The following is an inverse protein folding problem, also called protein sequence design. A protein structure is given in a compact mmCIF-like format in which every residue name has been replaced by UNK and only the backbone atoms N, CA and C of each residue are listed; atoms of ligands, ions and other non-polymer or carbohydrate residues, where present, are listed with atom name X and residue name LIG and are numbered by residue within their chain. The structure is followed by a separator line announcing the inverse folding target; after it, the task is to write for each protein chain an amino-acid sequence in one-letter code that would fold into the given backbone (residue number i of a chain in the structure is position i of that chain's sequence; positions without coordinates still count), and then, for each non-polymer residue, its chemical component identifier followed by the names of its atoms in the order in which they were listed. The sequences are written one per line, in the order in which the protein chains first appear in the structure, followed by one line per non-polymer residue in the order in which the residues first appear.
data_IF_666498103544
#
_entry.id   IF_666498103544
#
_cell.length_a   1.000
_cell.length_b   1.000
_cell.length_c   1.000
_cell.angle_alpha   90.00
_cell.angle_beta   90.00
_cell.angle_gamma   90.00
#
_symmetry.space_group_name_H-M   'P 1'
#
loop_
_entity.id
_entity.type
_entity.pdbx_description
1 polymer ?
#
# COMPACT_ATOMS: atom_id res chain seq x y z
N UNK A 1 4.76 12.70 16.87
CA UNK A 1 6.05 13.28 17.40
C UNK A 1 6.50 14.55 17.28
N UNK A 2 6.06 15.35 17.11
CA UNK A 2 5.76 16.99 17.77
C UNK A 2 5.60 17.30 18.97
N UNK A 3 4.51 16.58 19.28
CA UNK A 3 4.65 16.58 21.17
C UNK A 3 6.27 16.16 21.71
N UNK A 4 6.15 14.98 20.80
CA UNK A 4 7.49 14.43 21.85
C UNK A 4 8.85 14.78 22.21
N UNK A 5 9.13 15.67 20.71
CA UNK A 5 10.22 16.38 20.41
C UNK A 5 10.08 17.78 20.43
N UNK A 6 8.83 18.49 20.42
CA UNK A 6 9.28 19.95 20.75
C UNK A 6 8.09 20.77 21.34
N UNK A 7 7.56 19.38 22.45
CA UNK A 7 6.59 19.86 23.39
C UNK A 7 6.94 20.75 24.95
N UNK A 8 5.19 21.26 24.97
CA UNK A 8 4.22 20.52 25.13
C UNK A 8 3.34 21.14 24.08
N UNK A 9 2.88 19.95 23.07
CA UNK A 9 1.72 20.32 22.06
C UNK A 9 0.64 19.18 21.86
N UNK A 10 0.02 19.57 22.83
CA UNK A 10 -1.27 18.90 23.11
C UNK A 10 -1.98 18.61 21.84
N UNK A 11 -2.87 19.49 20.92
CA UNK A 11 -3.82 19.54 19.55
C UNK A 11 -2.60 18.36 19.19
N UNK A 12 -1.27 18.16 18.62
CA UNK A 12 -0.66 17.03 17.71
C UNK A 12 -0.73 15.98 18.33
N UNK A 13 -0.76 15.91 19.89
CA UNK A 13 -0.98 14.36 20.54
C UNK A 13 -2.52 13.90 20.48
N UNK A 14 -2.97 14.82 20.83
CA UNK A 14 -4.47 14.22 20.19
C UNK A 14 -5.35 13.56 19.22
N UNK A 15 -4.67 14.76 18.02
CA UNK A 15 -4.78 14.40 16.60
C UNK A 15 -3.70 12.76 16.18
N UNK A 16 -2.54 12.62 16.85
CA UNK A 16 -1.90 12.16 16.53
C UNK A 16 -2.69 9.92 16.76
N UNK A 17 -2.89 10.58 18.12
CA UNK A 17 -3.80 9.38 19.11
C UNK A 17 -4.83 8.88 18.54
N UNK A 18 -5.79 9.97 17.75
CA UNK A 18 -6.95 9.93 17.27
C UNK A 18 -6.71 9.29 15.87
N UNK A 19 -5.50 9.64 15.26
CA UNK A 19 -5.50 9.13 13.67
C UNK A 19 -4.77 7.86 13.87
N UNK A 20 -4.18 7.14 15.19
CA UNK A 20 -3.65 6.16 15.27
C UNK A 20 -4.89 5.16 15.32
N UNK A 21 -6.28 5.57 16.27
CA UNK A 21 -7.74 4.54 15.96
C UNK A 21 -8.17 4.22 15.16
N UNK A 22 -8.46 5.64 14.04
CA UNK A 22 -8.48 5.32 12.68
C UNK A 22 -7.89 4.05 11.99
N UNK A 23 -6.59 4.09 12.14
CA UNK A 23 -5.76 3.20 11.56
C UNK A 23 -6.01 1.53 12.24
N UNK A 24 -6.58 1.60 13.22
CA UNK A 24 -7.18 -0.02 14.04
C UNK A 24 -8.57 -0.21 13.45
N UNK A 25 -9.09 0.67 13.25
CA UNK A 25 -10.54 0.65 12.18
C UNK A 25 -10.17 -0.04 10.51
N UNK A 26 -9.16 0.63 10.07
CA UNK A 26 -9.46 0.25 8.87
C UNK A 26 -8.42 -0.67 8.72
N UNK A 27 -7.31 -1.12 9.31
CA UNK A 27 -6.70 -2.67 9.04
C UNK A 27 -5.99 -3.13 10.36
N UNK A 28 -6.74 -2.95 11.45
CA UNK A 28 -6.42 -3.28 12.59
C UNK A 28 -4.67 -3.54 13.30
N UNK A 29 -3.86 -2.79 11.80
CA UNK A 29 -2.09 -2.67 12.22
C UNK A 29 -2.06 -1.28 12.90
N UNK A 30 -3.08 -0.84 12.83
CA UNK A 30 -3.12 1.08 13.41
C UNK A 30 -2.55 1.22 14.91
N UNK A 31 -2.50 0.78 15.44
CA UNK A 31 -1.86 0.58 16.63
C UNK A 31 -0.31 0.50 16.67
N UNK A 32 0.44 -0.07 15.49
CA UNK A 32 1.62 0.18 15.39
C UNK A 32 2.02 1.40 15.16
N UNK A 33 1.57 2.70 15.26
CA UNK A 33 1.93 4.40 15.24
C UNK A 33 2.44 4.09 16.73
N UNK A 34 1.71 3.72 17.90
CA UNK A 34 2.37 3.32 19.32
C UNK A 34 3.61 2.72 19.57
N UNK A 35 3.91 1.82 18.81
CA UNK A 35 5.20 2.00 19.16
C UNK A 35 6.07 3.33 19.15
N UNK A 36 6.08 4.28 18.46
CA UNK A 36 6.55 5.30 18.83
C UNK A 36 6.78 5.51 20.16
N UNK A 37 6.15 5.25 20.98
CA UNK A 37 6.54 5.73 22.93
C UNK A 37 7.38 5.07 23.43
N UNK A 38 8.06 3.89 22.97
CA UNK A 38 8.97 2.66 23.39
C UNK A 38 10.20 3.51 23.34
N UNK A 39 10.60 4.06 22.11
CA UNK A 39 12.02 4.45 21.83
C UNK A 39 11.56 6.27 22.58
N UNK A 40 10.55 6.60 22.86
CA UNK A 40 10.47 7.99 23.18
C UNK A 40 10.61 8.17 24.57
N UNK A 41 10.24 7.32 25.51
CA UNK A 41 10.35 6.63 26.67
C UNK A 41 11.56 6.24 27.30
N UNK A 42 12.22 5.40 26.83
CA UNK A 42 13.69 5.10 27.25
C UNK A 42 14.43 6.12 26.53
N UNK A 43 14.14 7.55 25.29
CA UNK A 43 15.00 8.15 25.71
C UNK A 43 14.54 9.48 26.68
N UNK A 44 13.28 9.56 27.08
CA UNK A 44 12.70 10.60 28.26
C UNK A 44 13.76 10.04 29.52
N UNK A 45 13.70 8.45 29.81
CA UNK A 45 14.24 8.25 30.61
C UNK A 45 15.78 8.29 31.09
N UNK A 46 16.28 8.25 29.73
CA UNK A 46 17.69 8.18 29.85
C UNK A 46 18.16 9.79 29.65
N UNK A 47 17.17 10.58 29.72
CA UNK A 47 17.28 12.26 29.73
C UNK A 47 18.16 12.93 28.03
N UNK A 48 17.67 12.20 26.98
CA UNK A 48 17.83 12.88 25.85
C UNK A 48 17.47 13.96 25.66
N UNK A 49 18.11 15.07 25.47
CA UNK A 49 17.90 16.74 25.29
C UNK A 49 16.67 16.55 24.13
N UNK A 50 15.66 17.44 24.61
CA UNK A 50 14.19 17.40 24.14
C UNK A 50 13.17 16.76 23.98
N UNK A 51 13.74 15.13 24.29
CA UNK A 51 12.62 14.37 24.41
C UNK A 51 11.84 14.23 25.93
N UNK A 52 10.26 14.52 25.69
CA UNK A 52 9.43 14.59 26.85
C UNK A 52 8.12 13.68 26.59
N UNK A 53 8.33 12.98 27.87
CA UNK A 53 6.62 12.20 28.03
C UNK A 53 6.25 12.93 28.61
N UNK A 54 5.08 13.51 29.29
CA UNK A 54 4.37 14.04 30.38
C UNK A 54 3.74 13.20 30.63
N UNK A 55 3.91 11.97 31.35
CA UNK A 55 2.84 11.14 31.98
C UNK A 55 2.22 11.61 33.12
N UNK A 56 2.81 12.41 34.09
CA UNK A 56 2.30 13.11 34.99
C UNK A 56 0.93 14.01 34.88
N UNK A 57 1.18 14.54 33.62
CA UNK A 57 0.07 15.70 33.31
C UNK A 57 -1.03 15.45 32.73
N UNK A 58 -2.09 15.86 33.06
CA UNK A 58 -3.57 14.93 32.44
C UNK A 58 -4.17 15.00 31.28
N UNK A 59 -3.55 15.96 30.26
CA UNK A 59 -3.70 16.15 29.16
C UNK A 59 -3.01 15.10 28.60
N UNK A 60 -1.84 14.50 28.80
CA UNK A 60 -1.63 13.45 28.13
C UNK A 60 -2.18 11.76 28.24
N UNK A 61 -2.97 11.80 29.09
CA UNK A 61 -4.43 10.93 29.22
C UNK A 61 -5.69 11.05 27.88
N UNK A 62 -5.54 12.36 27.04
CA UNK A 62 -6.72 12.73 26.13
C UNK A 62 -6.02 12.09 24.94
N UNK A 63 -4.91 11.75 24.84
CA UNK A 63 -4.35 10.65 23.60
C UNK A 63 -5.17 9.46 23.22
N UNK A 64 -4.39 8.52 24.67
CA UNK A 64 -5.64 7.20 25.01
C UNK A 64 -7.00 7.28 24.97
N UNK A 65 -7.17 8.43 25.57
CA UNK A 65 -8.83 8.55 25.40
C UNK A 65 -9.61 8.47 23.89
N UNK A 66 -8.64 10.04 23.48
CA UNK A 66 -8.70 9.84 22.01
C UNK A 66 -8.94 8.79 21.10
N UNK A 67 -7.81 8.20 21.43
CA UNK A 67 -7.40 6.80 19.86
C UNK A 67 -9.03 5.68 20.66
N UNK A 68 -9.12 5.41 21.61
CA UNK A 68 -10.61 5.08 22.03
C UNK A 68 -11.70 5.11 21.49
N UNK A 69 -11.98 6.58 21.17
CA UNK A 69 -13.19 7.57 21.15
C UNK A 69 -13.13 7.15 19.26
N UNK A 70 -11.81 7.55 18.31
CA UNK A 70 -11.68 6.67 17.21
C UNK A 70 -12.24 5.46 16.86
N UNK A 71 -11.55 4.27 17.66
CA UNK A 71 -12.28 3.10 17.38
C UNK A 71 -13.71 2.77 17.60
N UNK A 72 -14.11 3.60 19.11
CA UNK A 72 -15.84 3.60 19.25
C UNK A 72 -16.52 4.43 18.02
N UNK A 73 -16.18 5.41 17.48
CA UNK A 73 -16.73 5.91 16.22
C UNK A 73 -17.42 4.90 15.51
N UNK A 74 -16.73 3.48 15.24
CA UNK A 74 -17.30 2.72 14.34
C UNK A 74 -17.57 1.69 14.90
N UNK A 75 -16.98 1.16 15.59
CA UNK A 75 -17.48 -0.04 16.48
C UNK A 75 -18.92 0.19 17.00
N UNK A 76 -18.93 1.01 17.73
CA UNK A 76 -20.54 1.13 18.39
C UNK A 76 -21.61 1.06 17.43
N UNK A 77 -21.65 2.28 16.58
CA UNK A 77 -22.64 2.03 15.50
C UNK A 77 -22.81 0.72 14.85
N UNK A 78 -21.65 0.12 14.67
CA UNK A 78 -21.28 -0.90 13.95
C UNK A 78 -22.01 -2.06 15.22
N UNK A 79 -21.52 -1.94 16.06
CA UNK A 79 -22.22 -2.71 17.03
C UNK A 79 -23.89 -2.84 17.31
N UNK A 80 -24.54 -1.99 17.41
CA UNK A 80 -26.04 -1.12 17.55
C UNK A 80 -26.60 -2.13 16.74
N UNK A 81 -26.09 -1.58 15.08
CA UNK A 81 -27.01 -2.14 13.75
C UNK A 81 -26.85 -3.48 14.04
N UNK A 82 -25.87 -4.11 13.96
CA UNK A 82 -25.79 -5.53 13.84
C UNK A 82 -26.68 -6.49 15.08
N UNK A 83 -26.83 -6.07 16.36
CA UNK A 83 -27.69 -6.70 17.62
C UNK A 83 -28.93 -6.12 17.28
N UNK A 84 -29.15 -5.19 17.23
CA UNK A 84 -30.99 -4.27 16.83
C UNK A 84 -31.58 -4.68 15.76
N UNK A 85 -30.97 -5.29 14.17
CA UNK A 85 -31.69 -5.07 12.75
C UNK A 85 -32.28 -6.96 12.78
N UNK A 86 -32.19 -7.36 14.08
CA UNK A 86 -32.84 -8.90 13.58
C UNK A 86 -32.60 -9.94 12.71
N UNK A 87 -31.66 -9.27 12.07
CA UNK A 87 -31.00 -10.26 11.35
C UNK A 87 -29.63 -11.30 11.16
N UNK A 88 -30.28 -12.32 10.99
CA UNK A 88 -28.86 -13.25 11.04
C UNK A 88 -27.19 -12.99 11.00
N UNK A 89 -27.20 -12.31 9.49
CA UNK A 89 -25.94 -11.85 8.62
C UNK A 89 -25.33 -11.14 8.99
N UNK A 90 -26.18 -10.45 10.26
CA UNK A 90 -25.53 -9.58 11.08
C UNK A 90 -24.48 -9.84 12.19
N UNK A 91 -24.81 -10.83 12.62
CA UNK A 91 -24.57 -12.07 13.41
C UNK A 91 -23.04 -12.70 13.48
N UNK A 92 -23.50 -13.19 11.92
CA UNK A 92 -22.05 -13.70 11.13
C UNK A 92 -21.20 -12.94 10.97
N UNK A 93 -21.31 -11.93 9.96
CA UNK A 93 -20.74 -10.68 9.91
C UNK A 93 -19.94 -10.34 11.21
N UNK A 94 -20.48 -9.94 12.65
CA UNK A 94 -20.04 -9.71 14.02
C UNK A 94 -18.57 -11.25 13.94
N UNK A 95 -19.09 -11.94 14.25
CA UNK A 95 -18.33 -13.39 14.59
C UNK A 95 -17.10 -13.04 13.67
N UNK A 96 -17.37 -13.27 12.48
CA UNK A 96 -16.41 -12.82 11.28
C UNK A 96 -14.96 -12.06 11.82
N UNK A 97 -15.72 -10.31 11.89
CA UNK A 97 -14.59 -9.42 12.05
C UNK A 97 -14.11 -9.46 13.12
N UNK A 98 -14.68 -9.92 14.13
CA UNK A 98 -14.29 -9.50 15.52
C UNK A 98 -13.16 -10.89 15.85
N UNK A 99 -13.77 -12.30 15.58
CA UNK A 99 -13.01 -13.11 16.28
C UNK A 99 -12.04 -14.37 14.55
N UNK A 100 -12.72 -14.09 13.37
CA UNK A 100 -12.03 -14.69 12.22
C UNK A 100 -10.96 -13.74 11.79
N UNK A 101 -11.55 -12.45 11.31
CA UNK A 101 -10.32 -11.84 10.85
C UNK A 101 -9.04 -11.09 11.36
N UNK A 102 -9.32 -10.68 13.02
CA UNK A 102 -8.71 -10.38 13.55
C UNK A 102 -7.64 -11.36 14.56
N UNK A 103 -7.85 -12.65 14.93
CA UNK A 103 -7.86 -13.28 16.20
C UNK A 103 -6.83 -14.49 15.19
N UNK A 104 -8.09 -15.13 14.24
CA UNK A 104 -7.12 -16.37 13.97
C UNK A 104 -6.69 -16.35 12.49
N UNK A 105 -6.84 -15.02 12.01
CA UNK A 105 -5.92 -15.06 11.07
C UNK A 105 -4.34 -14.27 11.02
N UNK A 106 -4.16 -13.69 12.22
CA UNK A 106 -2.91 -13.80 12.91
C UNK A 106 -2.02 -14.94 12.86
N UNK A 107 -2.77 -15.32 13.78
CA UNK A 107 -2.31 -16.83 14.48
C UNK A 107 -1.97 -17.67 13.65
N UNK A 108 -2.79 -18.14 12.45
CA UNK A 108 -2.79 -19.15 11.57
C UNK A 108 -2.23 -18.37 10.03
N UNK A 109 -1.38 -17.65 10.31
CA UNK A 109 -0.23 -17.11 8.65
C UNK A 109 0.56 -17.69 8.22
N UNK A 110 0.13 -18.90 8.09
CA UNK A 110 1.27 -19.72 7.54
C UNK A 110 1.49 -20.84 6.51
N UNK A 111 0.18 -20.02 5.75
CA UNK A 111 0.17 -20.70 4.27
C UNK A 111 0.95 -20.23 3.05
N UNK A 112 1.73 -19.55 3.70
CA UNK A 112 2.98 -18.34 3.19
C UNK A 112 3.85 -17.75 3.42
N UNK A 113 4.52 -18.95 3.83
CA UNK A 113 5.88 -18.74 4.62
C UNK A 113 6.92 -17.79 3.71
N UNK A 114 7.59 -16.69 4.26
CA UNK A 114 8.63 -15.83 3.31
C UNK A 114 9.83 -15.87 4.56
N UNK A 115 10.94 -15.33 3.71
CA UNK A 115 12.36 -15.87 4.47
C UNK A 115 12.45 -14.59 5.54
N UNK A 116 13.02 -14.82 6.69
CA UNK A 116 13.08 -13.19 7.35
C UNK A 116 13.93 -12.76 7.00
N UNK A 117 14.40 -12.53 5.84
CA UNK A 117 15.16 -11.37 4.93
C UNK A 117 14.16 -10.19 4.20
N UNK A 118 12.93 -11.11 3.66
CA UNK A 118 11.79 -10.61 2.72
C UNK A 118 11.19 -9.58 2.66
N UNK A 119 11.13 -8.49 3.80
CA UNK A 119 11.22 -7.39 3.86
C UNK A 119 12.31 -6.23 3.75
N UNK A 120 13.70 -6.14 3.78
CA UNK A 120 15.00 -6.28 3.95
C UNK A 120 14.57 -6.55 1.57
N UNK A 121 14.28 -7.34 1.23
CA UNK A 121 14.21 -7.13 -0.08
C UNK A 121 13.66 -6.30 -0.77
N UNK A 122 11.84 -6.40 -0.29
CA UNK A 122 10.67 -5.00 -0.45
C UNK A 122 11.22 -4.17 -0.53
N UNK A 123 12.25 -3.67 0.91
CA UNK A 123 12.93 -2.31 1.06
C UNK A 123 13.79 -1.99 -0.49
N UNK A 124 14.38 -2.88 -0.65
CA UNK A 124 15.71 -2.85 -1.29
C UNK A 124 14.66 -2.70 -3.21
N UNK A 125 14.02 -3.12 -3.35
CA UNK A 125 13.35 -3.08 -4.46
C UNK A 125 12.08 -2.23 -4.56
N UNK A 126 11.35 -2.34 -3.59
CA UNK A 126 10.20 -1.03 -3.87
C UNK A 126 10.20 0.39 -3.30
N UNK A 127 11.24 0.55 -2.83
CA UNK A 127 11.99 2.05 -1.75
C UNK A 127 12.65 2.49 -2.50
N UNK A 128 12.89 1.91 -3.50
CA UNK A 128 13.98 3.22 -4.93
C UNK A 128 12.82 3.97 -5.30
N UNK A 129 14.14 5.36 -5.72
CA UNK A 129 15.32 5.56 -5.48
C UNK A 129 16.07 5.82 -4.02
N UNK A 130 15.03 5.92 -3.41
CA UNK A 130 15.68 6.24 -1.31
C UNK A 130 16.24 5.37 -1.21
N UNK A 131 16.34 4.26 -1.27
CA UNK A 131 16.96 3.10 -0.72
C UNK A 131 18.58 3.61 -1.18
N UNK A 132 18.40 4.14 -2.06
CA UNK A 132 20.16 4.20 -2.55
C UNK A 132 21.02 5.52 -1.99
N UNK A 133 19.84 6.50 -1.04
CA UNK A 133 20.95 7.24 -0.15
C UNK A 133 21.33 6.41 0.89
N UNK A 134 20.95 5.50 1.34
CA UNK A 134 21.67 4.91 2.24
C UNK A 134 23.29 4.68 2.64
N UNK A 135 24.16 4.21 1.86
CA UNK A 135 25.09 4.00 2.18
C UNK A 135 25.96 5.50 2.95
N UNK A 136 25.43 6.54 2.35
CA UNK A 136 25.61 8.17 2.94
C UNK A 136 24.67 8.22 4.20
N UNK A 137 23.80 7.54 4.20
CA UNK A 137 22.77 8.00 5.10
C UNK A 137 23.40 7.18 6.53
N UNK A 138 23.67 6.30 6.67
CA UNK A 138 23.80 5.05 7.59
C UNK A 138 24.84 5.71 8.25
N UNK A 139 25.85 5.96 7.84
CA UNK A 139 27.25 6.99 8.63
C UNK A 139 27.00 8.31 9.19
N UNK A 140 25.82 9.34 8.40
CA UNK A 140 25.05 10.32 9.16
C UNK A 140 24.52 10.03 10.17
N UNK A 141 23.78 8.90 10.30
CA UNK A 141 22.51 8.80 11.62
C UNK A 141 23.15 8.23 12.71
N UNK A 142 24.37 7.23 12.27
CA UNK A 142 25.02 6.71 13.49
C UNK A 142 26.01 7.94 13.86
N UNK A 143 26.16 8.89 13.39
CA UNK A 143 26.74 10.24 14.19
C UNK A 143 25.79 11.34 15.14
N UNK A 144 24.91 11.24 14.42
CA UNK A 144 23.60 11.81 14.85
C UNK A 144 23.10 11.52 16.51
N UNK A 145 23.36 9.62 16.19
CA UNK A 145 22.59 8.88 17.39
C UNK A 145 23.86 8.82 18.29
N UNK A 146 24.90 8.64 17.95
CA UNK A 146 26.26 9.35 19.12
C UNK A 146 25.74 10.38 19.97
N UNK A 147 25.51 11.62 19.55
CA UNK A 147 25.31 12.72 19.74
C UNK A 147 23.76 12.95 20.73
N UNK A 148 23.21 11.81 20.95
CA UNK A 148 21.86 11.63 21.27
C UNK A 148 20.48 12.29 20.37
N UNK A 149 20.76 12.72 19.25
CA UNK A 149 19.78 13.83 18.29
C UNK A 149 18.44 12.81 18.58
N UNK A 150 17.29 13.14 19.11
CA UNK A 150 15.98 12.43 19.20
C UNK A 150 15.57 12.60 17.35
N UNK A 151 15.89 13.38 16.91
CA UNK A 151 15.28 13.83 15.55
C UNK A 151 15.42 12.67 14.69
N UNK A 152 16.47 11.84 14.87
CA UNK A 152 16.74 10.19 14.26
C UNK A 152 16.72 9.21 14.93
N UNK A 153 16.33 9.41 16.36
CA UNK A 153 16.01 8.17 17.20
C UNK A 153 14.79 7.57 16.81
N UNK A 154 13.97 8.54 17.15
CA UNK A 154 12.79 8.17 17.00
C UNK A 154 12.09 7.59 15.53
N UNK A 155 12.48 8.16 14.44
CA UNK A 155 11.57 7.99 13.07
C UNK A 155 12.59 6.55 12.70
N UNK A 156 14.11 6.17 13.13
CA UNK A 156 14.81 5.36 12.97
C UNK A 156 14.41 4.06 14.01
N UNK A 157 13.98 4.20 15.34
CA UNK A 157 13.48 3.02 16.33
C UNK A 157 12.07 2.09 15.81
N UNK A 158 11.70 3.32 15.56
CA UNK A 158 9.89 3.43 15.19
C UNK A 158 10.06 2.44 13.70
N UNK A 159 10.97 2.68 12.87
CA UNK A 159 10.97 2.32 11.66
C UNK A 159 11.29 0.95 12.11
N UNK A 160 12.51 0.53 13.09
CA UNK A 160 12.86 -0.95 13.00
C UNK A 160 12.13 -1.85 13.80
N UNK A 161 11.40 -0.97 14.67
CA UNK A 161 10.24 -1.88 15.25
C UNK A 161 8.88 -2.34 14.68
N UNK A 162 8.73 -1.42 13.37
CA UNK A 162 7.59 -1.85 12.70
C UNK A 162 8.42 -2.81 12.11
N UNK A 163 9.55 -2.83 11.47
CA UNK A 163 10.16 -3.82 10.73
C UNK A 163 10.28 -5.44 11.19
N UNK A 164 10.47 -4.82 12.48
CA UNK A 164 10.43 -6.79 13.77
C UNK A 164 9.11 -6.88 13.92
N UNK A 165 8.34 -6.17 13.83
CA UNK A 165 6.94 -6.51 14.30
C UNK A 165 6.86 -7.06 12.84
N UNK A 166 6.88 -7.05 11.70
CA UNK A 166 6.25 -7.96 10.39
C UNK A 166 7.13 -8.48 9.68
N UNK A 167 8.51 -9.17 10.55
CA UNK A 167 9.28 -9.95 10.07
C UNK A 167 9.23 -11.36 10.97
N UNK A 168 8.28 -11.41 12.19
CA UNK A 168 7.93 -12.40 13.08
C UNK A 168 6.95 -12.99 12.81
N UNK A 169 6.10 -12.55 11.78
CA UNK A 169 4.82 -13.68 11.35
C UNK A 169 5.87 -14.65 10.23
N UNK A 170 5.18 -15.82 9.59
CA UNK A 170 5.84 -16.48 8.88
C UNK A 170 4.61 -15.67 7.48
N UNK A 171 3.91 -15.77 7.30
CA UNK A 171 3.18 -14.49 6.16
C UNK A 171 3.54 -13.47 5.76
N UNK A 172 4.30 -13.11 5.08
CA UNK A 172 4.81 -11.73 5.11
C UNK A 172 3.95 -11.00 3.68
N UNK A 173 4.00 -10.05 3.39
CA UNK A 173 3.26 -9.38 2.23
C UNK A 173 4.06 -8.07 1.94
N UNK A 174 4.98 -7.48 1.02
CA UNK A 174 5.61 -6.13 0.47
C UNK A 174 5.16 -5.28 1.26
N UNK A 175 3.66 -4.92 1.20
CA UNK A 175 2.64 -3.98 1.85
C UNK A 175 2.38 -3.40 3.24
N UNK A 176 3.40 -4.80 3.97
CA UNK A 176 3.05 -4.98 5.17
C UNK A 176 3.75 -3.66 5.90
N UNK A 177 5.20 -3.61 5.29
CA UNK A 177 6.11 -2.50 5.62
C UNK A 177 5.80 -1.01 5.09
N UNK A 178 4.98 -1.04 4.17
CA UNK A 178 4.69 0.28 3.68
C UNK A 178 4.35 1.57 4.34
N UNK A 179 3.76 1.23 5.94
CA UNK A 179 3.25 2.45 6.79
C UNK A 179 4.61 2.77 7.50
N UNK A 180 5.74 2.14 6.99
CA UNK A 180 6.96 2.68 7.71
C UNK A 180 8.01 3.55 7.00
N UNK A 181 7.48 3.25 5.62
CA UNK A 181 8.49 4.60 4.45
C UNK A 181 8.17 5.83 4.81
N UNK A 182 6.65 6.40 4.99
CA UNK A 182 7.03 8.32 5.56
C UNK A 182 7.71 8.48 6.73
N UNK A 183 8.04 7.35 7.60
CA UNK A 183 9.52 7.20 8.54
C UNK A 183 10.90 7.31 8.04
N UNK A 184 10.60 6.66 7.43
CA UNK A 184 12.33 6.31 6.73
C UNK A 184 13.01 7.55 5.72
N UNK A 185 11.48 7.79 5.14
CA UNK A 185 11.73 9.85 4.49
C UNK A 185 12.34 10.68 5.74
N UNK A 186 10.93 10.66 6.68
CA UNK A 186 11.58 11.78 7.80
C UNK A 186 12.79 11.56 8.50
N UNK A 187 13.43 10.30 8.58
CA UNK A 187 14.85 10.33 9.07
C UNK A 187 15.66 10.42 7.81
N UNK A 188 15.48 10.84 6.63
CA UNK A 188 16.12 10.70 5.44
C UNK A 188 16.34 12.83 5.01
N UNK A 189 15.29 13.02 5.56
CA UNK A 189 14.76 14.42 5.18
C UNK A 189 16.17 15.69 5.32
N UNK A 190 16.35 15.50 6.63
CA UNK A 190 17.07 16.53 7.28
C UNK A 190 18.98 16.21 6.44
N UNK A 191 18.67 15.19 5.86
CA UNK A 191 20.27 14.91 5.17
C UNK A 191 20.37 15.34 4.05
N UNK A 192 19.37 15.20 2.88
CA UNK A 192 18.88 15.16 1.55
C UNK A 192 19.65 16.52 1.39
N UNK A 193 19.66 17.30 1.41
CA UNK A 193 20.49 19.20 1.05
C UNK A 193 21.44 18.77 0.74
N UNK A 194 22.32 18.15 1.93
CA UNK A 194 23.57 17.88 2.42
C UNK A 194 24.24 16.25 1.42
N UNK A 195 23.08 15.49 1.50
CA UNK A 195 23.93 14.18 0.29
C UNK A 195 23.37 14.78 -1.37
N UNK A 196 22.56 15.28 -1.75
CA UNK A 196 22.48 15.73 -2.89
C UNK A 196 24.20 16.59 -3.61
N UNK A 197 24.31 16.79 -2.46
CA UNK A 197 25.61 18.07 -3.21
C UNK A 197 26.80 17.11 -3.55
N UNK A 198 26.81 15.95 -2.89
CA UNK A 198 27.96 14.46 -3.17
C UNK A 198 27.76 14.30 -4.67
N UNK A 199 29.05 14.53 -5.46
CA UNK A 199 29.50 13.93 -6.69
C UNK A 199 28.51 12.34 -6.35
N UNK A 200 29.51 11.65 -5.60
CA UNK A 200 28.72 10.06 -5.47
C UNK A 200 27.19 9.68 -5.72
N UNK A 201 26.94 10.37 -4.77
CA UNK A 201 25.42 10.35 -5.02
C UNK A 201 24.60 10.51 -5.96
N UNK A 202 25.29 11.99 -6.63
CA UNK A 202 24.27 12.46 -8.01
C UNK A 202 24.50 11.41 -9.00
N UNK A 203 26.26 10.95 -9.22
CA UNK A 203 26.88 9.29 -10.12
C UNK A 203 25.45 8.31 -9.87
N UNK A 204 25.77 8.15 -8.92
CA UNK A 204 24.87 7.02 -8.67
C UNK A 204 23.49 6.77 -9.15
N UNK A 205 22.88 8.37 -8.60
CA UNK A 205 21.43 8.62 -9.04
C UNK A 205 20.97 8.28 -10.79
N UNK A 206 22.23 9.01 -11.26
CA UNK A 206 22.21 9.41 -12.80
C UNK A 206 22.61 7.83 -13.54
N UNK A 207 23.27 6.99 -13.02
CA UNK A 207 23.49 5.79 -13.02
C UNK A 207 22.14 4.94 -13.34
N UNK A 208 21.32 4.70 -12.39
CA UNK A 208 20.30 4.21 -11.79
C UNK A 208 19.24 4.77 -13.12
N UNK A 209 18.72 6.31 -12.65
CA UNK A 209 18.04 7.08 -14.07
C UNK A 209 17.84 6.55 -15.64
N UNK A 210 19.77 6.36 -15.76
CA UNK A 210 19.92 5.80 -16.84
C UNK A 210 19.38 4.21 -17.17
N UNK A 211 20.22 3.44 -16.58
CA UNK A 211 19.43 2.17 -16.63
C UNK A 211 18.19 1.85 -16.62
N UNK A 212 17.35 2.34 -15.69
CA UNK A 212 15.35 2.42 -16.14
C UNK A 212 15.08 3.24 -17.47
N UNK A 213 15.84 4.01 -17.63
CA UNK A 213 15.45 4.81 -19.05
C UNK A 213 16.14 4.17 -20.03
N UNK A 214 17.06 3.25 -19.94
CA UNK A 214 17.59 2.30 -21.43
C UNK A 214 16.44 1.09 -21.09
N UNK A 215 16.19 0.65 -20.26
CA UNK A 215 15.52 -0.88 -20.15
C UNK A 215 14.18 -0.27 -20.61
N UNK A 216 13.41 1.34 -20.27
CA UNK A 216 12.46 1.70 -20.93
C UNK A 216 12.55 1.70 -22.55
N UNK A 217 13.19 2.57 -22.63
CA UNK A 217 13.79 2.46 -24.25
C UNK A 217 13.78 1.23 -25.23
N UNK A 218 14.56 0.18 -24.35
CA UNK A 218 14.95 -1.05 -24.92
C UNK A 218 13.84 -1.90 -24.99
N UNK A 219 12.83 -2.07 -23.74
CA UNK A 219 11.87 -2.52 -24.11
C UNK A 219 10.26 -2.03 -24.40
N UNK A 220 10.23 -0.93 -24.79
CA UNK A 220 9.35 -0.02 -26.02
C UNK A 220 10.05 -0.54 -27.31
N UNK A 221 11.11 -0.42 -27.57
CA UNK A 221 11.46 -0.73 -28.80
C UNK A 221 11.27 -2.35 -29.17
N UNK A 222 11.44 -2.99 -28.34
CA UNK A 222 11.26 -4.80 -28.63
C UNK A 222 10.02 -5.01 -28.52
N UNK A 223 9.37 -4.11 -28.12
CA UNK A 223 8.10 -4.68 -27.91
C UNK A 223 7.22 -3.87 -29.83
N UNK A 224 7.97 -3.03 -29.83
CA UNK A 224 7.52 -2.75 -31.58
C UNK A 224 8.03 -3.21 -32.50
N UNK A 225 9.11 -4.01 -32.31
CA UNK A 225 10.18 -4.28 -33.82
C UNK A 225 9.52 -6.06 -33.48
N UNK A 226 9.30 -6.35 -32.41
CA UNK A 226 9.11 -7.79 -32.48
C UNK A 226 8.40 -8.77 -31.25
N UNK A 227 7.96 -9.38 -31.12
CA UNK A 227 7.53 -10.23 -30.13
C UNK A 227 8.09 -10.76 -29.26
N UNK A 228 9.01 -10.24 -28.05
CA UNK A 228 10.03 -10.55 -27.21
C UNK A 228 8.95 -11.48 -26.40
N UNK A 229 9.75 -12.72 -25.84
CA UNK A 229 9.15 -13.50 -25.00
C UNK A 229 8.74 -13.10 -23.47
N UNK A 230 8.80 -11.95 -22.79
CA UNK A 230 8.53 -10.89 -22.49
C UNK A 230 6.94 -10.51 -21.87
N UNK A 231 7.04 -10.01 -23.31
CA UNK A 231 5.61 -9.18 -23.76
C UNK A 231 4.67 -10.84 -23.73
N UNK A 232 4.85 -11.92 -24.04
CA UNK A 232 3.83 -12.55 -24.06
C UNK A 232 3.79 -13.25 -22.66
N UNK A 233 4.74 -13.49 -21.39
CA UNK A 233 4.18 -13.42 -20.23
C UNK A 233 3.08 -12.57 -19.87
N UNK A 234 3.44 -11.32 -20.22
CA UNK A 234 2.79 -10.30 -19.50
C UNK A 234 1.43 -10.04 -20.22
N UNK A 235 1.77 -10.20 -21.78
CA UNK A 235 -0.32 -11.15 -21.96
C UNK A 235 -0.92 -12.20 -21.49
N UNK A 236 -0.33 -13.05 -21.49
CA UNK A 236 -0.55 -14.18 -20.43
C UNK A 236 -1.32 -14.12 -19.40
N UNK A 237 -0.27 -13.76 -18.43
CA UNK A 237 -0.37 -13.36 -16.89
C UNK A 237 -1.75 -12.24 -16.61
N UNK A 238 -1.76 -11.23 -17.71
CA UNK A 238 -2.82 -9.96 -17.62
C UNK A 238 -4.22 -10.50 -18.19
N UNK A 239 -4.08 -11.45 -19.24
CA UNK A 239 -5.56 -12.06 -20.17
C UNK A 239 -5.52 -11.03 -21.13
N UNK A 240 -4.83 -10.04 -21.93
CA UNK A 240 -4.47 -9.51 -23.00
C UNK A 240 -3.91 -9.47 -24.30
N UNK A 241 -5.27 -9.37 -25.13
CA UNK A 241 -4.45 -9.60 -26.36
C UNK A 241 -3.63 -8.64 -27.08
N UNK A 242 -2.99 -8.92 -28.30
CA UNK A 242 -1.86 -8.24 -28.92
C UNK A 242 -2.42 -6.86 -29.58
N UNK A 243 -3.47 -6.39 -29.27
CA UNK A 243 -3.96 -5.21 -29.47
C UNK A 243 -3.24 -3.96 -28.30
N UNK A 244 -3.18 -4.96 -26.85
CA UNK A 244 -2.07 -4.10 -26.13
C UNK A 244 -0.57 -3.84 -26.22
N UNK A 245 -0.26 -4.10 -27.18
CA UNK A 245 1.41 -4.56 -27.36
C UNK A 245 2.08 -3.38 -27.44
N UNK A 246 1.42 -2.50 -29.23
CA UNK A 246 1.68 -1.43 -29.57
C UNK A 246 1.70 -0.05 -28.79
N UNK A 247 0.82 -0.28 -27.69
CA UNK A 247 0.40 1.40 -26.98
C UNK A 247 1.22 1.02 -25.33
N UNK A 248 1.35 -0.21 -25.57
CA UNK A 248 2.73 -0.69 -24.43
C UNK A 248 4.01 -0.13 -24.55
N UNK A 249 4.57 -0.67 -26.09
CA UNK A 249 5.58 -0.41 -26.49
C UNK A 249 6.67 0.92 -26.57
N UNK A 250 4.94 1.77 -27.08
CA UNK A 250 5.32 3.24 -27.54
C UNK A 250 5.13 3.91 -25.64
N UNK A 251 4.04 3.57 -25.08
CA UNK A 251 4.14 4.27 -23.71
C UNK A 251 6.17 4.03 -22.89
N UNK A 252 6.52 2.41 -23.14
CA UNK A 252 7.64 2.48 -22.67
C UNK A 252 8.81 3.02 -23.40
N UNK A 253 8.47 3.50 -24.74
CA UNK A 253 9.53 4.30 -25.48
C UNK A 253 9.31 5.99 -25.21
N UNK A 254 8.24 6.11 -25.01
CA UNK A 254 8.38 7.36 -24.22
C UNK A 254 8.59 8.17 -23.30
N UNK A 255 8.55 7.32 -22.26
CA UNK A 255 8.94 7.37 -21.03
C UNK A 255 10.75 7.16 -20.77
N UNK A 256 10.83 6.29 -21.49
CA UNK A 256 12.37 6.01 -21.71
C UNK A 256 13.14 6.88 -22.15
N UNK A 257 12.56 7.64 -23.71
CA UNK A 257 13.00 8.74 -24.30
C UNK A 257 13.00 10.16 -23.54
N UNK A 258 11.66 10.25 -22.99
CA UNK A 258 11.54 11.30 -21.33
C UNK A 258 12.63 11.07 -20.61
N UNK A 259 13.10 9.59 -19.73
CA UNK A 259 14.27 9.55 -18.88
C UNK A 259 15.58 9.96 -19.28
N UNK A 260 16.02 9.84 -20.44
CA UNK A 260 17.24 9.76 -21.31
C UNK A 260 17.04 11.82 -21.70
N UNK A 261 16.10 12.17 -22.50
CA UNK A 261 16.23 13.83 -22.12
C UNK A 261 16.50 14.50 -20.98
N UNK A 262 15.70 13.91 -19.79
CA UNK A 262 15.40 14.90 -18.48
C UNK A 262 17.31 14.09 -17.88
N UNK A 263 17.73 13.25 -18.29
CA UNK A 263 19.26 13.12 -17.82
C UNK A 263 20.59 13.85 -18.31
N UNK A 264 20.17 13.98 -19.58
CA UNK A 264 21.05 15.21 -20.32
C UNK A 264 20.61 16.37 -20.43
N UNK A 265 19.43 16.91 -20.04
CA UNK A 265 18.78 18.23 -19.70
C UNK A 265 20.08 18.61 -17.94
N UNK A 266 19.60 17.73 -17.19
CA UNK A 266 19.92 17.82 -15.92
C UNK A 266 21.38 17.94 -15.30
N UNK A 267 21.98 16.92 -16.85
CA UNK A 267 23.08 16.59 -16.46
C UNK A 267 23.41 15.62 -15.12
N UNK A 268 24.85 15.30 -14.74
CA UNK A 268 24.87 14.11 -13.37
C UNK A 268 24.96 15.07 -12.40
N UNK A 269 24.71 16.66 -12.47
CA UNK A 269 24.63 17.45 -11.44
C UNK A 269 23.32 17.48 -10.35
N UNK A 270 22.58 17.77 -10.91
CA UNK A 270 21.21 17.43 -10.98
C UNK A 270 20.25 16.05 -11.41
N UNK A 271 21.03 14.84 -11.20
CA UNK A 271 19.75 13.77 -11.47
C UNK A 271 19.09 13.40 -10.49
N UNK A 272 19.21 13.75 -8.83
CA UNK A 272 17.91 13.90 -8.86
C UNK A 272 16.52 13.99 -8.93
N UNK A 273 16.70 15.12 -9.67
CA UNK A 273 15.89 15.64 -10.00
C UNK A 273 15.13 14.94 -11.59
N UNK A 274 16.15 14.59 -12.51
CA UNK A 274 15.84 14.10 -13.59
C UNK A 274 15.03 12.71 -12.84
N UNK A 275 15.78 12.08 -11.72
CA UNK A 275 15.14 10.52 -11.78
C UNK A 275 13.65 10.99 -11.04
N UNK A 276 13.38 11.96 -10.44
CA UNK A 276 12.01 12.34 -10.18
C UNK A 276 11.00 12.53 -11.22
N UNK A 277 11.70 13.49 -12.31
CA UNK A 277 10.57 13.42 -13.36
C UNK A 277 10.78 12.05 -14.17
N UNK A 278 11.57 11.20 -14.39
CA UNK A 278 11.29 10.15 -14.84
C UNK A 278 10.01 9.27 -14.41
N UNK A 279 10.61 9.08 -12.93
CA UNK A 279 9.60 8.01 -12.26
C UNK A 279 8.53 9.29 -12.08
N UNK A 280 8.03 10.30 -12.03
CA UNK A 280 6.85 10.94 -12.38
C UNK A 280 6.44 11.11 -13.43
N UNK A 281 7.18 10.54 -14.90
CA UNK A 281 6.44 10.14 -15.93
C UNK A 281 5.91 8.93 -15.76
N UNK A 282 6.54 7.97 -15.56
CA UNK A 282 5.99 6.22 -15.74
C UNK A 282 4.60 6.59 -14.57
N UNK A 283 4.13 7.27 -13.60
CA UNK A 283 3.49 6.79 -12.77
C UNK A 283 2.33 7.09 -13.21
N UNK A 284 2.82 8.46 -14.11
CA UNK A 284 1.59 9.54 -14.88
C UNK A 284 1.13 8.33 -15.88
N UNK A 285 1.99 8.19 -16.47
CA UNK A 285 1.67 7.19 -17.96
C UNK A 285 1.19 5.98 -17.79
N UNK A 286 1.54 5.08 -16.69
CA UNK A 286 0.77 4.09 -15.82
C UNK A 286 -0.59 3.85 -15.66
N UNK A 287 -0.77 5.34 -14.56
CA UNK A 287 -1.97 5.34 -14.03
C UNK A 287 -2.81 6.13 -16.00
N UNK A 288 -2.79 6.31 -16.67
CA UNK A 288 -3.59 6.79 -17.61
C UNK A 288 -3.55 5.73 -18.84
N UNK A 289 -2.66 5.23 -18.92
CA UNK A 289 -2.31 4.46 -20.31
C UNK A 289 -2.70 3.07 -20.00
N UNK A 290 -1.79 2.74 -18.95
CA UNK A 290 -1.80 0.98 -18.30
C UNK A 290 -2.95 0.39 -17.72
N UNK A 291 -3.55 1.35 -16.68
CA UNK A 291 -5.01 1.07 -16.39
C UNK A 291 -5.90 0.73 -17.32
N UNK A 292 -6.65 1.90 -17.96
CA UNK A 292 -7.64 1.59 -18.78
C UNK A 292 -7.13 -0.21 -19.88
N UNK A 293 -5.97 -0.26 -20.22
CA UNK A 293 -5.31 -1.39 -21.30
C UNK A 293 -5.59 -2.53 -20.73
N UNK A 294 -5.48 -2.95 -19.27
CA UNK A 294 -5.34 -3.91 -18.17
C UNK A 294 -6.73 -3.78 -17.77
N UNK A 295 -7.77 -2.99 -17.81
CA UNK A 295 -8.97 -3.02 -16.85
C UNK A 295 -9.95 -3.62 -16.96
N UNK A 296 -9.86 -4.13 -18.28
CA UNK A 296 -11.00 -5.49 -18.73
C UNK A 296 -10.57 -6.28 -18.32
N UNK A 297 -9.13 -6.70 -18.71
CA UNK A 297 -8.75 -8.33 -17.88
C UNK A 297 -8.31 -8.43 -16.34
N UNK A 298 -8.20 -7.14 -15.85
CA UNK A 298 -8.13 -7.34 -14.24
C UNK A 298 -9.15 -7.10 -13.38
N UNK A 299 -10.72 -7.31 -13.95
CA UNK A 299 -11.68 -7.05 -13.42
C UNK A 299 -13.12 -7.63 -14.31
N UNK A 300 -14.07 -7.66 -13.57
CA UNK A 300 -15.03 -8.71 -14.75
C UNK A 300 -15.70 -7.48 -15.35
N UNK A 301 -15.14 -5.77 -15.70
CA UNK A 301 -15.89 -5.24 -16.32
C UNK A 301 -16.64 -5.88 -17.45
N UNK A 302 -15.29 -6.42 -18.73
CA UNK A 302 -15.99 -7.09 -19.79
C UNK A 302 -16.64 -7.94 -19.74
N UNK A 303 -16.39 -8.91 -18.99
CA UNK A 303 -17.40 -10.09 -18.59
C UNK A 303 -19.08 -9.57 -18.21
N UNK A 304 -18.89 -8.77 -17.37
CA UNK A 304 -20.77 -8.13 -17.03
C UNK A 304 -20.83 -7.00 -18.58
N UNK A 305 -20.14 -6.56 -18.63
CA UNK A 305 -20.81 -5.68 -20.26
C UNK A 305 -21.26 -6.71 -21.17
N UNK A 306 -20.87 -7.64 -21.54
CA UNK A 306 -21.04 -8.46 -22.44
C UNK A 306 -22.49 -9.44 -22.26
N UNK A 307 -22.26 -9.90 -21.09
CA UNK A 307 -23.33 -10.33 -20.40
C UNK A 307 -25.00 -9.55 -20.40
N UNK A 308 -24.62 -8.34 -20.06
CA UNK A 308 -25.80 -7.59 -19.67
C UNK A 308 -26.27 -7.15 -21.50
N UNK A 309 -25.10 -6.85 -22.53
CA UNK A 309 -25.32 -7.33 -24.14
C UNK A 309 -26.05 -7.84 -24.57
N UNK A 310 -26.09 -9.33 -24.14
CA UNK A 310 -26.55 -10.50 -24.43
C UNK A 310 -27.43 -11.09 -24.09
N UNK A 311 -28.29 -10.29 -22.89
CA UNK A 311 -29.28 -10.45 -22.13
C UNK A 311 -30.24 -9.53 -22.53
N UNK A 312 -29.91 -8.56 -22.82
CA UNK A 312 -30.46 -7.46 -23.26
C UNK A 312 -30.91 -6.40 -22.10
N UNK A 313 -31.32 -4.95 -22.39
CA UNK A 313 -31.50 -4.18 -21.82
C UNK A 313 -32.55 -4.90 -20.38
N UNK A 314 -34.03 -5.03 -20.76
CA UNK A 314 -35.37 -5.19 -19.61
C UNK A 314 -34.89 -6.61 -19.25
N UNK A 315 -33.73 -7.81 -19.21
CA UNK A 315 -33.46 -8.85 -18.52
C UNK A 315 -32.65 -8.57 -17.35
N UNK A 316 -33.65 -9.49 -16.40
CA UNK A 316 -32.92 -10.18 -15.30
C UNK A 316 -30.91 -10.71 -15.09
N UNK A 317 -30.61 -10.40 -14.42
CA UNK A 317 -29.38 -10.91 -14.41
C UNK A 317 -29.09 -11.80 -12.93
N UNK A 318 -29.06 -13.01 -12.88
CA UNK A 318 -28.48 -14.50 -11.93
C UNK A 318 -27.30 -14.38 -11.92
N UNK A 319 -26.59 -14.46 -10.46
CA UNK A 319 -25.07 -14.82 -10.51
C UNK A 319 -24.92 -15.80 -9.78
N UNK A 320 -24.42 -16.84 -10.64
CA UNK A 320 -23.62 -18.39 -9.60
C UNK A 320 -22.31 -18.39 -9.63
N UNK A 321 -21.43 -18.87 -8.89
CA UNK A 321 -20.40 -18.74 -8.11
C UNK A 321 -19.83 -17.39 -8.66
N UNK A 322 -20.16 -17.05 -8.07
CA UNK A 322 -19.35 -14.85 -8.69
C UNK A 322 -18.30 -14.81 -7.45
N UNK A 323 -17.78 -13.38 -8.53
CA UNK A 323 -16.37 -12.58 -7.20
C UNK A 323 -17.17 -11.38 -6.91
N UNK A 324 -17.10 -10.64 -5.41
CA UNK A 324 -17.84 -9.79 -5.67
C UNK A 324 -17.40 -8.47 -7.04
N UNK A 325 -16.63 -8.32 -7.65
CA UNK A 325 -16.19 -7.49 -8.96
C UNK A 325 -17.19 -7.87 -10.01
N UNK A 326 -17.95 -8.71 -10.03
CA UNK A 326 -18.87 -9.33 -10.88
C UNK A 326 -20.08 -8.67 -10.57
N UNK A 327 -20.42 -8.78 -9.18
CA UNK A 327 -21.92 -7.79 -8.85
C UNK A 327 -21.56 -6.24 -8.84
N UNK A 328 -20.20 -5.86 -8.50
CA UNK A 328 -19.75 -4.77 -8.54
C UNK A 328 -19.78 -3.90 -10.11
N UNK A 329 -19.66 -4.80 -11.07
CA UNK A 329 -19.71 -4.05 -11.99
C UNK A 329 -20.92 -4.76 -13.05
N UNK A 330 -21.63 -4.96 -12.78
CA UNK A 330 -23.29 -5.33 -12.93
C UNK A 330 -23.66 -3.96 -13.78
N UNK A 331 -24.18 -4.25 -14.56
CA UNK A 331 -25.25 -2.75 -15.38
C UNK A 331 -26.75 -3.01 -14.81
N UNK A 332 -27.22 -3.53 -13.61
CA UNK A 332 -28.14 -3.88 -13.80
C UNK A 332 -27.94 -4.62 -12.17
N UNK A 333 -29.17 -4.30 -10.95
CA UNK A 333 -29.51 -5.49 -9.42
C UNK A 333 -29.20 -6.54 -10.56
N UNK A 334 -28.18 -7.39 -9.72
CA UNK A 334 -27.99 -8.73 -9.73
C UNK A 334 -29.29 -10.01 -8.77
N UNK A 335 -29.52 -10.90 -8.91
CA UNK A 335 -29.76 -11.46 -8.31
C UNK A 335 -28.98 -12.67 -7.58
N UNK A 336 -28.52 -12.98 -6.17
CA UNK A 336 -27.29 -13.47 -6.08
C UNK A 336 -28.19 -15.04 -5.42
N UNK A 337 -27.30 -16.09 -4.92
CA UNK A 337 -27.86 -17.48 -4.18
C UNK A 337 -27.12 -17.42 -3.18
N UNK A 338 -26.17 -16.75 -2.67
CA UNK A 338 -25.47 -17.06 -1.44
C UNK A 338 -24.40 -16.56 -1.61
N UNK A 339 -23.54 -15.98 -1.05
CA UNK A 339 -21.31 -15.82 -1.59
C UNK A 339 -20.96 -16.88 -0.73
N UNK A 340 -21.33 -17.36 0.44
CA UNK A 340 -20.46 -18.36 0.87
C UNK A 340 -21.25 -19.58 0.57
N UNK A 341 -21.98 -19.81 0.15
CA UNK A 341 -22.85 -20.86 0.01
C UNK A 341 -21.98 -21.87 -1.06
N UNK A 342 -22.02 -23.69 -1.19
CA UNK A 342 -21.08 -23.95 -1.88
C UNK A 342 -21.73 -23.54 -3.72
N UNK A 343 -21.00 -23.63 -4.46
CA UNK A 343 -21.65 -23.62 -5.87
C UNK A 343 -23.10 -24.26 -6.46
N UNK A 344 -22.70 -25.90 -6.01
CA UNK A 344 -23.35 -26.95 -6.40
C UNK A 344 -24.91 -26.08 -5.86
N UNK A 345 -24.60 -25.73 -4.64
CA UNK A 345 -27.13 -24.91 -4.22
C UNK A 345 -26.64 -23.66 -4.69
N UNK A 346 -25.60 -23.13 -5.48
CA UNK A 346 -25.73 -21.66 -5.39
C UNK A 346 -26.50 -21.95 -7.07
N UNK A 347 -26.25 -23.09 -7.45
CA UNK A 347 -26.45 -23.45 -9.05
C UNK A 347 -27.75 -23.44 -9.43
N UNK A 348 -28.34 -24.52 -8.07
CA UNK A 348 -29.62 -25.68 -7.50
C UNK A 348 -30.65 -24.40 -7.97
N UNK A 349 -30.35 -23.50 -7.04
CA UNK A 349 -31.05 -21.98 -6.71
C UNK A 349 -31.69 -21.39 -7.73
N UNK A 350 -30.36 -20.96 -8.58
CA UNK A 350 -29.95 -20.07 -9.89
C UNK A 350 -31.01 -20.52 -10.87
N UNK A 351 -31.16 -22.70 -11.23
CA UNK A 351 -32.03 -22.95 -12.12
C UNK A 351 -33.65 -22.61 -12.06
N UNK A 352 -33.71 -22.79 -10.50
CA UNK A 352 -35.56 -22.98 -9.94
C UNK A 352 -35.47 -21.57 -10.25
N UNK A 353 -34.62 -20.50 -9.73
CA UNK A 353 -35.32 -18.79 -10.01
C UNK A 353 -35.33 -18.79 -11.70
N UNK A 354 -34.51 -19.39 -12.58
CA UNK A 354 -34.55 -18.95 -13.49
C UNK A 354 -35.52 -19.83 -14.51
N UNK A 355 -36.23 -21.03 -13.73
CA UNK A 355 -37.64 -21.66 -13.78
C UNK A 355 -38.76 -21.06 -13.94
N UNK A 356 -38.64 -19.93 -13.11
CA UNK A 356 -39.76 -18.84 -12.75
C UNK A 356 -39.85 -18.10 -13.78
N UNK A 357 -39.25 -17.96 -15.18
CA UNK A 357 -38.97 -17.12 -16.29
C UNK A 357 -39.22 -15.61 -15.78
N UNK A 358 -37.87 -15.36 -14.69
CA UNK A 358 -37.55 -13.72 -14.64
C UNK A 358 -37.41 -13.31 -15.92
N UNK A 359 -37.85 -11.83 -16.45
CA UNK A 359 -37.79 -11.52 -17.84
C UNK A 359 -36.58 -10.81 -17.79
#
# INVERSE_FOLDING_TARGET
MRHLLMGPAWRWWTLGWFAAGLGVITKGVGIIALLMLIPAGIAAARGWPGVRVHVRDRRFWLGPLFFFVAILLWFVPMMVTALTAGQPEYRVYLNDILLRQTAKRYAKSWDHAQPVWYHLQSMATMWLPTILLLPWAIPAWRRRLKRRDPRYLLPLAWWLLVLVFFTIPSGKRDVYILPALPMFCLALAPLVPGLLRRAGVQRLLFGFGLLLALVFSAGGAAMLIGHPGFEQKIMDSRGVGSEATDPLGWLLLAVGTWGIASLLLMRVRRSAFAVVSLLGAWWVAFGLVCYPIFNDSSSAGAVMREAGRRIGPDAQLGLVAWKEQNLLMADRPAQTFGFKVPWETQLQRGVAWQAEQPG
#
